data_IF_920097633206
#
_entry.id   IF_920097633206
#
_cell.length_a   1.000
_cell.length_b   1.000
_cell.length_c   1.000
_cell.angle_alpha   90.00
_cell.angle_beta   90.00
_cell.angle_gamma   90.00
#
_symmetry.space_group_name_H-M   'P 1'
#
loop_
_entity.id
_entity.type
_entity.pdbx_description
1 polymer ?
#
# COMPACT_ATOMS: atom_id res chain seq x y z
N UNK A 1 3.48 -16.58 2.96
CA UNK A 1 2.08 -15.22 2.76
C UNK A 1 2.84 -13.91 3.14
N UNK A 2 2.92 -13.18 2.44
CA UNK A 2 3.75 -11.99 2.39
C UNK A 2 2.51 -10.98 3.29
N UNK A 3 3.89 -10.38 4.42
CA UNK A 3 3.53 -9.54 5.60
C UNK A 3 3.93 -7.92 5.38
N UNK A 4 3.87 -7.82 3.90
CA UNK A 4 4.66 -6.32 3.42
C UNK A 4 3.54 -4.97 4.11
N UNK A 5 1.61 -5.54 3.34
CA UNK A 5 0.93 -4.82 4.28
C UNK A 5 0.67 -4.33 5.46
N UNK A 6 1.57 -5.47 6.53
CA UNK A 6 1.16 -5.79 7.75
C UNK A 6 2.48 -4.66 8.58
N UNK A 7 3.49 -4.57 8.13
CA UNK A 7 4.69 -3.96 7.88
C UNK A 7 4.05 -2.30 8.36
N UNK A 8 5.00 -2.02 9.65
CA UNK A 8 4.81 -0.22 10.10
C UNK A 8 5.76 0.47 8.84
N UNK A 9 5.06 1.34 8.80
CA UNK A 9 5.95 2.44 8.03
C UNK A 9 6.11 3.87 8.44
N UNK A 10 6.83 4.44 8.42
CA UNK A 10 7.02 5.74 8.50
C UNK A 10 7.26 6.70 7.28
N UNK A 11 6.23 7.82 6.85
CA UNK A 11 6.17 8.28 5.75
C UNK A 11 5.80 10.01 6.00
N UNK A 12 6.11 10.47 5.23
CA UNK A 12 5.75 12.29 5.23
C UNK A 12 4.52 12.27 4.56
N UNK A 13 3.44 13.09 5.49
CA UNK A 13 2.32 13.42 4.53
C UNK A 13 2.03 14.89 4.87
N UNK A 14 2.17 15.63 3.62
CA UNK A 14 2.45 17.19 3.64
C UNK A 14 3.46 17.63 4.47
N UNK A 15 3.23 18.49 5.67
CA UNK A 15 4.34 18.57 6.46
C UNK A 15 4.35 17.43 7.82
N UNK A 16 3.47 16.68 7.89
CA UNK A 16 3.62 15.86 8.91
C UNK A 16 4.24 14.66 8.73
N UNK A 17 5.01 13.81 9.87
CA UNK A 17 5.78 12.63 9.41
C UNK A 17 4.84 12.15 10.49
N UNK A 18 3.86 10.60 10.24
CA UNK A 18 2.95 9.85 10.57
C UNK A 18 4.00 8.56 10.43
N UNK A 19 3.47 7.53 11.94
CA UNK A 19 4.00 6.28 11.30
C UNK A 19 2.44 5.60 11.25
N UNK A 20 2.19 4.43 10.23
CA UNK A 20 1.12 3.61 10.00
C UNK A 20 1.49 2.49 10.48
N UNK A 21 0.79 1.44 11.17
CA UNK A 21 1.09 0.24 11.52
C UNK A 21 0.72 -1.00 10.52
N UNK A 22 0.16 -0.80 9.52
CA UNK A 22 -0.24 -1.43 8.23
C UNK A 22 -0.97 -0.70 7.57
N UNK A 23 -1.30 -1.63 6.26
CA UNK A 23 -1.96 -0.82 5.25
C UNK A 23 -2.92 0.38 5.37
N UNK A 24 -3.86 -0.91 6.20
CA UNK A 24 -5.13 -0.33 6.75
C UNK A 24 -5.54 0.91 7.55
N UNK A 25 -4.28 0.93 8.34
CA UNK A 25 -4.14 2.12 9.14
C UNK A 25 -4.01 3.59 8.08
N UNK A 26 -3.29 3.27 7.56
CA UNK A 26 -2.95 3.97 6.41
C UNK A 26 -4.47 4.70 5.00
N UNK A 27 -5.13 3.35 4.98
CA UNK A 27 -6.33 3.49 4.24
C UNK A 27 -7.50 4.66 5.28
N UNK A 28 -7.67 4.32 6.67
CA UNK A 28 -8.34 4.83 7.21
C UNK A 28 -7.93 6.31 7.26
N UNK A 29 -6.36 6.55 7.14
CA UNK A 29 -6.06 7.94 7.52
C UNK A 29 -6.71 9.10 6.41
N UNK A 30 -6.87 7.98 5.00
CA UNK A 30 -7.06 8.68 3.89
C UNK A 30 -8.65 8.91 3.88
N UNK A 31 -9.36 8.38 4.71
CA UNK A 31 -10.78 8.47 4.86
C UNK A 31 -11.27 9.38 5.63
N UNK A 32 -10.56 9.45 6.53
CA UNK A 32 -10.66 10.63 7.31
C UNK A 32 -9.91 11.73 6.77
N UNK A 33 -9.46 11.86 5.93
CA UNK A 33 -8.81 13.25 5.07
C UNK A 33 -10.23 13.41 4.19
N UNK A 34 -10.68 12.53 3.06
CA UNK A 34 -11.89 12.60 2.57
C UNK A 34 -13.12 12.86 3.13
N UNK A 35 -13.13 12.38 4.51
CA UNK A 35 -14.65 13.32 5.03
C UNK A 35 -14.28 14.76 5.76
N UNK A 36 -13.13 15.28 5.85
CA UNK A 36 -12.54 16.21 6.23
C UNK A 36 -13.14 16.99 5.29
N UNK A 37 -12.41 17.14 4.05
CA UNK A 37 -12.99 17.74 2.77
C UNK A 37 -14.31 17.84 2.41
N UNK A 38 -14.88 16.80 2.39
CA UNK A 38 -16.79 16.68 2.62
C UNK A 38 -17.17 18.00 3.29
N UNK A 39 -16.73 17.74 4.47
CA UNK A 39 -17.04 18.36 5.59
C UNK A 39 -17.11 19.68 5.03
N UNK A 40 -16.05 20.30 4.96
CA UNK A 40 -15.38 21.61 4.97
C UNK A 40 -16.54 21.86 3.29
N UNK A 41 -16.47 21.44 2.44
CA UNK A 41 -17.05 21.50 0.98
C UNK A 41 -18.75 21.55 1.24
N UNK A 42 -19.24 21.02 2.16
CA UNK A 42 -20.59 21.19 2.46
C UNK A 42 -21.18 21.97 3.48
N UNK A 43 -19.65 22.77 4.13
CA UNK A 43 -19.96 23.88 5.36
C UNK A 43 -19.89 25.04 4.51
N UNK A 44 -19.45 25.06 2.97
CA UNK A 44 -18.61 26.24 2.32
C UNK A 44 -19.56 27.42 2.11
N UNK A 45 -19.37 28.64 2.26
CA UNK A 45 -20.32 29.46 1.55
C UNK A 45 -19.89 29.92 0.39
N UNK A 46 -20.11 30.42 -1.00
CA UNK A 46 -20.03 30.31 -2.49
C UNK A 46 -18.50 31.31 -2.56
N UNK A 47 -18.56 32.23 -1.77
CA UNK A 47 -17.20 32.89 -1.49
C UNK A 47 -15.80 32.20 -0.67
N UNK A 48 -16.26 31.37 0.02
CA UNK A 48 -15.16 30.70 0.43
C UNK A 48 -14.29 31.65 1.61
N UNK A 49 -14.04 30.90 2.39
CA UNK A 49 -12.89 31.58 3.56
C UNK A 49 -11.64 31.20 2.97
N UNK A 50 -10.81 32.19 3.16
CA UNK A 50 -9.34 31.72 2.84
C UNK A 50 -8.79 30.67 3.74
N UNK A 51 -9.44 30.62 5.27
CA UNK A 51 -9.21 29.44 5.87
C UNK A 51 -9.61 27.70 5.09
N UNK A 52 -11.15 28.30 4.52
CA UNK A 52 -11.25 26.99 4.30
C UNK A 52 -10.75 26.33 3.11
N UNK A 53 -9.96 27.60 2.63
CA UNK A 53 -9.61 26.90 0.81
C UNK A 53 -8.06 26.18 1.23
N UNK A 54 -7.61 26.91 2.29
CA UNK A 54 -6.03 26.29 2.79
C UNK A 54 -6.45 25.20 2.96
N UNK A 55 -7.30 25.06 3.87
CA UNK A 55 -7.81 23.54 4.46
C UNK A 55 -8.12 22.69 4.01
N UNK A 56 -8.56 22.80 2.30
CA UNK A 56 -8.64 21.98 1.61
C UNK A 56 -7.92 21.97 0.94
N UNK A 57 -7.10 22.79 0.71
CA UNK A 57 -5.48 22.63 0.13
C UNK A 57 -4.38 21.61 0.40
N UNK A 58 -4.71 21.94 1.62
CA UNK A 58 -3.82 20.92 2.96
C UNK A 58 -4.35 19.31 2.88
N UNK A 59 -4.79 19.49 3.07
CA UNK A 59 -6.23 17.86 2.73
C UNK A 59 -5.86 17.29 1.52
N UNK A 60 -5.90 17.87 0.63
CA UNK A 60 -5.61 17.55 -0.97
C UNK A 60 -4.46 17.59 -1.01
N UNK A 61 -3.42 18.05 -0.47
CA UNK A 61 -1.92 17.59 -0.83
C UNK A 61 -1.44 15.81 0.01
N UNK A 62 -2.41 16.62 1.21
CA UNK A 62 -1.85 15.15 2.10
C UNK A 62 -2.85 13.62 1.21
N UNK A 63 -3.51 14.03 1.09
CA UNK A 63 -4.64 12.97 0.03
C UNK A 63 -3.29 12.08 -1.04
N UNK A 64 -3.03 13.24 -1.97
CA UNK A 64 -1.83 13.03 -3.01
C UNK A 64 -0.73 11.69 -2.48
N UNK A 65 -0.41 12.54 -1.22
CA UNK A 65 0.95 11.50 -0.59
C UNK A 65 0.60 10.33 0.04
N UNK A 66 -0.72 10.43 0.18
CA UNK A 66 -1.51 8.84 0.87
C UNK A 66 -1.20 8.02 -0.34
N UNK A 67 -2.47 8.44 -1.25
CA UNK A 67 -2.08 7.67 -2.99
C UNK A 67 -0.64 7.61 -3.12
N UNK A 68 0.40 8.26 -3.07
CA UNK A 68 1.25 7.47 -3.60
C UNK A 68 2.16 6.64 -2.92
N UNK A 69 2.22 6.68 -1.60
CA UNK A 69 2.52 5.80 -0.04
C UNK A 69 1.57 4.28 -0.24
N UNK A 70 0.31 4.36 -0.75
CA UNK A 70 -0.55 3.33 -0.87
C UNK A 70 -0.16 2.65 -2.49
N UNK A 71 0.40 3.60 -3.38
CA UNK A 71 0.61 2.60 -4.58
C UNK A 71 2.16 1.98 -4.66
N UNK A 72 2.80 2.43 -4.31
CA UNK A 72 4.36 2.05 -3.79
C UNK A 72 4.46 0.73 -2.90
N UNK A 73 2.95 0.85 -1.70
CA UNK A 73 3.31 -0.65 -0.78
C UNK A 73 2.44 -1.39 -1.51
N UNK A 74 1.44 -1.75 -2.16
CA UNK A 74 0.84 -2.19 -3.28
C UNK A 74 1.54 -2.84 -4.33
N UNK A 75 2.67 -2.11 -4.55
CA UNK A 75 3.85 -2.25 -5.65
C UNK A 75 4.46 -3.54 -5.01
N UNK A 76 5.11 -2.96 -4.12
CA UNK A 76 6.09 -4.26 -3.34
C UNK A 76 5.27 -4.94 -2.74
N UNK A 77 4.10 -5.31 -2.19
CA UNK A 77 3.38 -6.33 -2.10
C UNK A 77 3.27 -7.39 -3.12
N UNK A 78 2.86 -7.25 -4.30
CA UNK A 78 3.11 -7.39 -5.72
C UNK A 78 4.53 -8.21 -5.93
N UNK A 79 4.78 -7.43 -5.59
CA UNK A 79 6.61 -8.01 -6.05
C UNK A 79 6.93 -9.29 -5.23
N UNK A 80 6.43 -8.90 -3.83
CA UNK A 80 6.47 -9.83 -2.98
C UNK A 80 6.28 -11.27 -3.40
N UNK A 81 4.52 -11.64 -3.71
CA UNK A 81 3.84 -12.35 -4.06
C UNK A 81 4.44 -12.78 -5.28
N UNK A 82 4.95 -12.41 -6.31
CA UNK A 82 5.54 -12.78 -7.47
C UNK A 82 6.83 -13.28 -7.13
N UNK A 83 7.65 -12.65 -6.23
CA UNK A 83 8.52 -13.70 -5.62
C UNK A 83 8.39 -14.84 -5.33
N UNK A 84 7.39 -15.15 -4.33
CA UNK A 84 6.73 -16.49 -3.25
C UNK A 84 6.74 -17.45 -4.61
N UNK A 85 5.37 -17.12 -5.88
CA UNK A 85 5.26 -17.61 -6.58
C UNK A 85 6.31 -17.96 -7.52
N UNK A 86 7.54 -17.87 -7.90
CA UNK A 86 8.34 -18.05 -8.77
C UNK A 86 9.49 -19.19 -7.61
N UNK A 87 9.48 -18.78 -6.32
CA UNK A 87 10.27 -19.40 -5.49
C UNK A 87 9.50 -21.39 -5.37
N UNK A 88 7.78 -20.83 -5.43
CA UNK A 88 7.18 -22.43 -5.10
C UNK A 88 7.24 -22.85 -6.56
N UNK A 89 7.13 -22.35 -7.69
CA UNK A 89 7.60 -22.98 -8.96
C UNK A 89 8.96 -23.39 -9.42
N UNK A 90 9.64 -23.03 -8.45
CA UNK A 90 11.35 -23.52 -8.68
C UNK A 90 11.68 -25.03 -7.77
N UNK A 91 10.49 -24.99 -6.95
CA UNK A 91 10.49 -26.15 -5.49
C UNK A 91 9.64 -27.12 -6.72
N UNK A 92 8.18 -26.70 -7.18
CA UNK A 92 7.95 -28.10 -8.13
C UNK A 92 8.83 -28.54 -8.93
N UNK A 93 9.84 -27.33 -9.56
CA UNK A 93 10.63 -28.38 -10.85
C UNK A 93 11.49 -28.97 -10.15
N UNK A 94 12.24 -28.98 -8.80
CA UNK A 94 13.00 -29.74 -8.54
C UNK A 94 12.67 -31.24 -7.72
N UNK A 95 10.90 -31.05 -7.42
CA UNK A 95 10.68 -32.32 -7.14
C UNK A 95 10.29 -33.20 -8.39
N UNK A 96 9.74 -32.55 -9.85
CA UNK A 96 9.54 -33.30 -10.43
C UNK A 96 11.05 -34.07 -10.98
N UNK A 97 12.44 -33.44 -10.60
CA UNK A 97 13.78 -33.64 -11.21
C UNK A 97 14.06 -34.43 -10.53
N UNK A 98 14.37 -34.78 -9.49
CA UNK A 98 14.28 -35.73 -8.19
C UNK A 98 13.62 -37.24 -7.91
N UNK A 99 12.43 -36.82 -8.67
CA UNK A 99 11.78 -38.23 -9.15
C UNK A 99 11.99 -38.86 -10.47
N UNK A 100 12.56 -38.17 -11.53
CA UNK A 100 13.17 -39.25 -12.61
C UNK A 100 14.82 -39.75 -12.86
N UNK A 101 15.55 -39.01 -11.96
CA UNK A 101 16.80 -39.86 -11.82
C UNK A 101 16.68 -41.20 -11.26
N UNK A 102 15.82 -41.78 -10.55
CA UNK A 102 16.12 -43.09 -9.91
C UNK A 102 15.10 -44.20 -10.57
N UNK A 103 14.98 -43.68 -12.19
CA UNK A 103 14.54 -44.77 -12.89
C UNK A 103 14.91 -45.16 -13.72
N UNK A 104 16.58 -44.54 -14.58
CA UNK A 104 17.26 -44.62 -15.44
C UNK A 104 18.58 -45.59 -14.98
N UNK A 105 18.56 -46.00 -14.20
CA UNK A 105 19.83 -46.70 -13.91
C UNK A 105 19.53 -48.31 -12.67
N UNK A 106 19.60 -49.21 -13.31
CA UNK A 106 19.17 -50.63 -13.35
C UNK A 106 19.39 -51.45 -14.43
N UNK A 107 20.95 -51.77 -14.73
CA UNK A 107 21.14 -52.40 -15.73
C UNK A 107 21.29 -53.76 -15.47
#
# INVERSE_FOLDING_TARGET
>A
MTSVLDMPRTVTIGSRTETFRNYDHLAERAELLIGSIQRIETGMAPDGSNVNWNALADAAEALEDILAVQTEWLREHDDAIALEIESIRRNIRNLNTSGTNDAAGDS
#
